data_IF_138917884890
#
_entry.id   IF_138917884890
#
_cell.length_a   1.000
_cell.length_b   1.000
_cell.length_c   1.000
_cell.angle_alpha   90.00
_cell.angle_beta   90.00
_cell.angle_gamma   90.00
#
_symmetry.space_group_name_H-M   'P 1'
#
loop_
_entity.id
_entity.type
_entity.pdbx_description
1 polymer ?
#
# COMPACT_ATOMS: atom_id res chain seq x y z
N UNK A 1 11.50 8.69 18.70
CA UNK A 1 10.56 9.88 19.10
C UNK A 1 9.05 9.07 19.49
N UNK A 2 8.61 9.81 20.30
CA UNK A 2 7.31 9.89 21.34
C UNK A 2 6.03 9.94 20.79
N UNK A 3 5.56 8.59 19.70
CA UNK A 3 4.58 8.68 18.56
C UNK A 3 3.16 8.91 19.73
N UNK A 4 3.55 8.16 20.49
CA UNK A 4 2.08 8.37 21.66
C UNK A 4 1.14 9.80 21.90
N UNK A 5 1.95 10.94 21.96
CA UNK A 5 1.79 11.96 22.42
C UNK A 5 1.13 12.58 20.82
N UNK A 6 0.95 11.70 19.95
CA UNK A 6 0.28 12.31 18.54
C UNK A 6 -0.87 11.69 18.54
N UNK A 7 -2.13 13.01 17.91
CA UNK A 7 -3.28 12.10 17.43
C UNK A 7 -3.44 10.78 15.89
N UNK A 8 -4.25 10.41 15.75
CA UNK A 8 -4.41 9.35 14.55
C UNK A 8 -3.60 10.32 13.26
N UNK A 9 -4.07 11.45 13.23
CA UNK A 9 -4.27 11.95 12.30
C UNK A 9 -2.21 12.74 11.91
N UNK A 10 -2.36 13.48 13.07
CA UNK A 10 -0.89 13.72 13.21
C UNK A 10 0.10 12.69 12.95
N UNK A 11 -0.03 11.37 13.46
CA UNK A 11 0.42 10.12 13.58
C UNK A 11 0.56 10.32 11.84
N UNK A 12 -0.36 9.43 11.24
CA UNK A 12 -0.36 9.29 9.77
C UNK A 12 0.34 10.47 9.11
N UNK A 13 0.30 11.42 8.87
CA UNK A 13 1.00 12.74 8.31
C UNK A 13 2.34 12.55 8.28
N UNK A 14 3.02 11.81 9.40
CA UNK A 14 4.56 11.56 9.13
C UNK A 14 4.63 10.85 7.87
N UNK A 15 3.66 10.13 7.34
CA UNK A 15 4.28 9.10 6.14
C UNK A 15 4.68 10.21 5.21
N UNK A 16 3.75 10.90 4.87
CA UNK A 16 4.37 12.65 3.99
C UNK A 16 5.73 13.35 4.14
N UNK A 17 6.19 13.40 5.33
CA UNK A 17 7.74 13.74 5.75
C UNK A 17 8.92 13.18 6.46
N UNK A 18 9.10 11.57 5.93
CA UNK A 18 9.85 10.64 6.80
C UNK A 18 10.40 10.46 5.53
N UNK A 19 10.46 10.92 3.91
CA UNK A 19 11.48 10.25 3.17
C UNK A 19 10.77 8.84 2.46
N UNK A 20 12.46 8.24 2.20
CA UNK A 20 12.05 6.51 1.64
C UNK A 20 11.86 5.70 3.14
N UNK A 21 11.62 6.12 3.98
CA UNK A 21 12.18 5.06 5.54
C UNK A 21 11.07 5.76 6.60
N UNK A 22 10.15 4.29 7.08
CA UNK A 22 9.48 4.31 8.34
C UNK A 22 10.29 3.49 9.31
N UNK A 23 10.84 4.24 10.19
CA UNK A 23 11.85 3.29 10.98
C UNK A 23 10.69 2.55 12.15
N UNK A 24 11.31 1.17 12.70
CA UNK A 24 10.47 0.26 13.76
C UNK A 24 9.53 0.91 14.71
N UNK A 25 10.16 2.18 14.95
CA UNK A 25 9.19 2.53 16.15
C UNK A 25 7.88 2.81 15.44
N UNK A 26 7.70 3.58 14.34
CA UNK A 26 6.40 3.93 13.42
C UNK A 26 6.11 2.47 13.27
N UNK A 27 6.48 1.55 12.77
CA UNK A 27 6.11 0.36 12.78
C UNK A 27 5.04 0.21 13.74
N UNK A 28 5.71 0.01 15.50
CA UNK A 28 5.48 -0.97 16.53
C UNK A 28 4.03 0.17 17.04
N UNK A 29 4.07 1.68 16.69
CA UNK A 29 2.85 2.29 16.53
C UNK A 29 1.89 2.33 16.10
N UNK A 30 2.08 2.01 14.39
CA UNK A 30 1.37 2.32 13.20
C UNK A 30 0.25 0.27 13.85
N UNK A 31 1.08 -0.60 14.33
CA UNK A 31 0.34 -1.64 14.41
C UNK A 31 -0.62 -1.42 15.66
N UNK A 32 -0.30 -1.00 16.85
CA UNK A 32 -1.15 -0.31 17.89
C UNK A 32 -2.58 0.25 17.51
N UNK A 33 -2.21 1.19 16.56
CA UNK A 33 -3.41 2.17 15.60
C UNK A 33 -4.05 1.29 14.82
N UNK A 34 -4.01 0.20 14.32
CA UNK A 34 -4.27 -0.34 13.10
C UNK A 34 -5.60 0.23 12.44
N UNK A 35 -6.78 -0.77 13.77
CA UNK A 35 -8.17 -0.22 12.82
C UNK A 35 -8.48 1.33 12.82
N UNK A 36 -7.86 2.17 13.40
CA UNK A 36 -7.94 3.66 13.10
C UNK A 36 -7.45 4.14 12.19
N UNK A 37 -6.36 3.68 11.53
CA UNK A 37 -5.36 4.13 10.22
C UNK A 37 -5.95 3.30 9.56
N UNK A 38 -6.33 2.40 9.20
CA UNK A 38 -6.46 1.35 7.77
C UNK A 38 -7.24 2.36 6.98
N UNK A 39 -8.16 3.16 7.55
CA UNK A 39 -9.56 3.75 6.79
C UNK A 39 -8.40 5.03 5.84
N UNK A 40 -7.87 5.91 6.49
CA UNK A 40 -7.17 6.76 5.70
C UNK A 40 -6.02 6.54 4.95
N UNK A 41 -5.22 5.36 5.46
CA UNK A 41 -4.29 4.79 4.32
C UNK A 41 -4.71 4.41 3.18
N UNK A 42 -5.89 3.85 3.41
CA UNK A 42 -7.09 3.42 2.16
C UNK A 42 -7.22 4.23 1.54
N UNK A 43 -7.66 5.51 1.64
CA UNK A 43 -8.20 6.61 0.86
C UNK A 43 -6.95 7.84 0.66
N UNK A 44 -5.53 7.51 1.48
CA UNK A 44 -4.46 8.20 0.30
C UNK A 44 -3.84 7.12 -0.36
N UNK A 45 -3.69 5.48 -0.58
CA UNK A 45 -3.68 4.73 -2.02
C UNK A 45 -4.74 5.13 -3.08
N UNK A 46 -6.15 5.57 -2.62
CA UNK A 46 -7.15 5.95 -3.81
C UNK A 46 -6.93 6.87 -3.87
N UNK A 47 -6.65 8.06 -3.41
CA UNK A 47 -6.03 9.44 -3.84
C UNK A 47 -5.09 9.30 -5.29
N UNK A 48 -5.59 9.50 -6.52
CA UNK A 48 -4.73 9.20 -7.73
C UNK A 48 -3.40 11.23 -7.63
N UNK A 49 -4.23 11.70 -6.85
CA UNK A 49 -2.90 13.52 -6.73
C UNK A 49 -2.14 12.91 -5.85
N UNK A 50 -1.74 11.87 -5.04
CA UNK A 50 -0.85 11.41 -3.77
C UNK A 50 0.59 10.68 -4.82
N UNK A 51 0.02 10.16 -6.43
CA UNK A 51 0.65 9.95 -7.43
C UNK A 51 1.72 10.56 -7.82
N UNK A 52 1.37 11.93 -7.73
CA UNK A 52 1.73 13.01 -8.91
C UNK A 52 2.26 14.26 -8.01
N UNK A 53 2.57 13.58 -6.48
CA UNK A 53 3.62 14.27 -5.96
C UNK A 53 5.21 14.11 -5.70
N UNK A 54 5.60 15.06 -5.40
CA UNK A 54 6.85 15.48 -5.73
C UNK A 54 7.87 15.20 -4.70
N UNK A 55 9.04 15.67 -4.07
CA UNK A 55 10.02 15.05 -3.30
C UNK A 55 9.37 14.59 -2.05
N UNK A 56 9.54 14.84 -0.36
CA UNK A 56 9.25 14.12 0.24
C UNK A 56 7.98 13.12 0.63
N UNK A 57 6.56 14.31 -0.28
CA UNK A 57 5.04 13.94 -0.08
C UNK A 57 4.71 12.51 -1.05
N UNK A 58 6.36 12.70 -1.94
CA UNK A 58 5.49 11.48 -2.70
C UNK A 58 5.81 10.05 -2.19
N UNK A 59 7.02 10.05 -0.98
CA UNK A 59 6.87 8.92 -0.55
C UNK A 59 5.86 8.39 0.36
N UNK A 60 4.89 9.41 0.63
CA UNK A 60 3.42 8.93 1.86
C UNK A 60 2.79 7.92 0.68
N UNK A 61 2.39 7.60 -0.37
CA UNK A 61 1.48 7.18 -1.08
C UNK A 61 2.27 5.62 -1.48
N UNK A 62 3.71 5.56 -1.23
CA UNK A 62 4.66 4.64 -1.71
C UNK A 62 4.50 3.56 -0.07
N UNK A 63 4.91 4.75 1.32
CA UNK A 63 4.57 3.99 2.90
C UNK A 63 2.84 3.49 2.63
N UNK A 64 2.12 4.42 2.34
CA UNK A 64 0.38 3.87 2.45
C UNK A 64 0.24 2.21 1.84
N UNK A 65 0.92 2.58 0.66
CA UNK A 65 0.78 0.87 0.10
C UNK A 65 1.52 0.05 0.98
N UNK A 66 2.61 0.00 1.67
CA UNK A 66 3.83 -0.86 2.05
C UNK A 66 2.77 -1.08 3.30
N UNK A 67 2.13 -0.07 3.79
CA UNK A 67 1.64 -0.32 5.11
C UNK A 67 0.05 -1.06 5.74
N UNK A 68 -0.73 -1.13 4.45
CA UNK A 68 -1.85 -1.52 3.89
C UNK A 68 -1.28 -3.42 4.20
N UNK A 69 -0.06 -3.82 3.14
CA UNK A 69 -0.04 -4.96 3.26
C UNK A 69 0.56 -5.19 4.88
N UNK A 70 1.92 -4.57 5.35
CA UNK A 70 2.33 -4.73 6.78
C UNK A 70 0.96 -4.88 7.89
N UNK A 71 -0.29 -4.18 7.74
CA UNK A 71 -1.19 -4.47 8.58
C UNK A 71 -2.25 -5.66 8.44
N UNK A 72 -2.01 -5.94 6.92
CA UNK A 72 -2.93 -7.02 6.44
C UNK A 72 -4.28 -6.51 6.60
N UNK A 73 -4.07 -5.10 5.81
CA UNK A 73 -5.79 -5.10 5.41
C UNK A 73 -6.10 -5.85 4.36
N UNK A 74 -6.85 -6.90 4.82
CA UNK A 74 -8.25 -7.47 3.76
C UNK A 74 -8.99 -6.51 2.90
N UNK A 75 -9.48 -4.91 3.51
CA UNK A 75 -10.39 -4.01 3.00
C UNK A 75 -9.71 -3.17 2.27
N UNK A 76 -8.31 -3.23 2.21
CA UNK A 76 -7.42 -2.98 1.48
C UNK A 76 -7.07 -3.09 -0.33
N UNK A 77 -7.12 -4.20 -0.54
CA UNK A 77 -7.42 -5.00 -1.77
C UNK A 77 -7.81 -4.31 -2.87
N UNK A 78 -8.49 -3.51 -2.66
CA UNK A 78 -8.90 -2.22 -3.92
C UNK A 78 -8.20 -1.42 -3.90
N UNK A 79 -7.82 -0.85 -2.87
CA UNK A 79 -7.21 0.39 -2.82
C UNK A 79 -5.71 -0.05 -3.81
N UNK A 80 -5.10 -1.27 -3.60
CA UNK A 80 -3.97 -2.17 -3.81
C UNK A 80 -4.11 -2.15 -5.27
N UNK A 81 -5.32 -2.81 -5.95
CA UNK A 81 -5.13 -2.79 -7.33
C UNK A 81 -5.94 -1.13 -7.78
N UNK A 82 -5.86 -0.21 -7.19
CA UNK A 82 -5.59 1.37 -7.76
C UNK A 82 -4.78 1.75 -7.66
N UNK A 83 -3.83 1.16 -6.49
CA UNK A 83 -2.28 1.29 -6.54
C UNK A 83 -1.29 0.96 -7.80
N UNK A 84 -1.80 -0.12 -8.32
CA UNK A 84 -1.23 -1.21 -9.11
C UNK A 84 -1.31 -0.45 -10.64
N UNK A 85 -3.07 0.05 -11.01
CA UNK A 85 -3.58 1.17 -11.79
C UNK A 85 -2.69 2.20 -12.09
N UNK A 86 -2.46 2.99 -10.98
CA UNK A 86 -1.96 4.29 -10.67
C UNK A 86 -0.18 4.29 -11.27
N UNK A 87 0.09 3.47 -9.89
CA UNK A 87 1.76 3.36 -10.64
C UNK A 87 1.95 2.53 -12.10
N UNK A 88 1.55 1.66 -12.44
CA UNK A 88 1.64 1.55 -14.17
C UNK A 88 1.42 3.01 -14.71
N UNK A 89 0.50 3.78 -14.42
CA UNK A 89 0.02 4.66 -15.59
C UNK A 89 1.27 6.11 -15.28
N UNK A 90 1.67 6.13 -14.10
CA UNK A 90 2.77 7.02 -13.69
C UNK A 90 4.49 6.71 -13.42
N UNK A 91 4.77 5.46 -14.12
CA UNK A 91 5.78 4.58 -14.10
C UNK A 91 6.79 4.53 -12.46
N UNK A 92 6.01 4.44 -11.74
CA UNK A 92 6.07 4.25 -9.92
C UNK A 92 6.21 2.46 -9.61
N UNK A 93 7.69 2.35 -10.11
CA UNK A 93 8.27 1.06 -9.38
C UNK A 93 8.70 0.70 -8.24
N UNK A 94 8.61 1.63 -7.43
CA UNK A 94 8.56 1.33 -5.90
C UNK A 94 7.25 0.85 -5.43
N UNK A 95 5.97 1.24 -6.33
CA UNK A 95 4.52 0.72 -5.70
C UNK A 95 4.53 -0.89 -6.90
N UNK A 96 4.47 -0.82 -7.88
CA UNK A 96 4.45 -2.00 -8.25
C UNK A 96 5.59 -3.40 -8.02
N UNK A 97 6.77 -3.07 -7.44
CA UNK A 97 7.42 -4.10 -6.99
C UNK A 97 7.20 -4.41 -5.86
N UNK A 98 6.51 -3.93 -4.60
CA UNK A 98 5.77 -4.12 -3.59
C UNK A 98 4.65 -4.60 -3.39
N UNK A 99 4.05 -4.96 -4.41
CA UNK A 99 2.23 -5.40 -4.34
C UNK A 99 2.77 -6.61 -3.98
N UNK A 100 3.34 -7.30 -5.23
CA UNK A 100 3.01 -8.89 -4.87
C UNK A 100 3.54 -9.26 -3.11
N UNK A 101 4.33 -8.55 -2.16
CA UNK A 101 4.82 -8.86 -0.95
C UNK A 101 3.22 -8.14 -0.18
N UNK A 102 2.79 -6.95 -0.47
CA UNK A 102 1.62 -6.67 0.12
C UNK A 102 0.46 -7.53 0.22
N UNK A 103 0.30 -8.26 -1.20
CA UNK A 103 -0.58 -9.40 -1.39
C UNK A 103 -0.48 -10.58 -0.43
N UNK A 104 1.00 -11.37 -0.35
CA UNK A 104 1.61 -12.22 0.47
C UNK A 104 1.33 -11.75 1.62
N UNK A 105 1.57 -10.93 2.14
CA UNK A 105 1.49 -10.51 4.21
C UNK A 105 -0.81 -10.65 4.13
N UNK A 106 -1.17 -9.87 3.10
CA UNK A 106 -3.33 -10.12 3.29
C UNK A 106 -2.84 -11.71 3.47
N UNK A 107 -2.43 -12.49 2.76
CA UNK A 107 -2.78 -13.74 2.59
C UNK A 107 -3.91 -14.42 1.54
N UNK A 108 -3.67 -15.46 1.86
CA UNK A 108 -5.08 -16.45 1.22
C UNK A 108 -6.65 -15.55 0.88
N UNK A 109 -6.96 -14.76 1.62
CA UNK A 109 -7.80 -13.46 1.94
C UNK A 109 -7.66 -12.68 0.35
N UNK A 110 -6.76 -12.32 -0.28
CA UNK A 110 -6.88 -11.67 -1.64
C UNK A 110 -6.46 -12.80 -2.80
N UNK A 111 -7.08 -14.36 -2.40
CA UNK A 111 -6.45 -15.06 -4.04
C UNK A 111 -7.71 -15.08 -4.89
N UNK A 112 -8.97 -14.92 -4.15
CA UNK A 112 -10.48 -14.64 -5.08
C UNK A 112 -10.19 -13.34 -6.11
N UNK A 113 -9.29 -12.34 -5.30
CA UNK A 113 -9.50 -10.99 -6.22
C UNK A 113 -8.61 -10.57 -6.97
N UNK A 114 -7.05 -11.43 -6.57
CA UNK A 114 -6.62 -11.28 -7.48
C UNK A 114 -7.07 -12.62 -8.50
N UNK A 115 -7.14 -13.78 -8.83
CA UNK A 115 -7.83 -14.47 -9.78
C UNK A 115 -8.89 -13.74 -10.54
N UNK A 116 -9.47 -13.06 -10.09
CA UNK A 116 -10.56 -12.34 -11.18
C UNK A 116 -10.29 -11.06 -11.71
N UNK A 117 -8.79 -10.29 -10.77
CA UNK A 117 -8.37 -9.43 -11.69
C UNK A 117 -7.60 -10.01 -13.27
N UNK A 118 -7.07 -11.09 -13.21
CA UNK A 118 -5.87 -11.75 -13.90
C UNK A 118 -6.68 -11.89 -15.21
N UNK A 119 -8.22 -11.81 -15.12
CA UNK A 119 -9.37 -12.54 -16.12
C UNK A 119 -9.45 -11.07 -16.61
N UNK A 120 -9.98 -10.19 -16.13
CA UNK A 120 -10.83 -8.85 -16.28
C UNK A 120 -9.70 -8.12 -17.23
N UNK A 121 -8.59 -8.08 -16.53
CA UNK A 121 -7.61 -6.62 -17.37
C UNK A 121 -7.01 -7.33 -18.49
N UNK A 122 -6.46 -6.59 -19.47
CA UNK A 122 -5.57 -6.73 -20.73
C UNK A 122 -4.11 -6.56 -21.06
N UNK A 123 -3.48 -5.43 -19.50
CA UNK A 123 -2.36 -5.20 -19.33
C UNK A 123 -1.62 -6.14 -18.77
N UNK A 124 -0.51 -6.67 -20.38
CA UNK A 124 0.62 -7.81 -19.46
C UNK A 124 1.29 -7.25 -18.79
N UNK A 125 1.57 -6.26 -18.43
CA UNK A 125 2.55 -5.70 -17.17
C UNK A 125 1.96 -5.92 -15.89
N UNK A 126 0.95 -5.38 -15.64
CA UNK A 126 -0.29 -5.82 -14.61
C UNK A 126 -0.35 -6.94 -14.11
N UNK A 127 -0.72 -7.95 -15.43
CA UNK A 127 -0.92 -9.24 -14.68
C UNK A 127 0.71 -9.64 -14.68
N UNK A 128 1.63 -9.64 -14.86
CA UNK A 128 3.06 -9.80 -14.27
C UNK A 128 2.49 -10.09 -13.06
N UNK A 129 2.68 -9.03 -12.16
CA UNK A 129 2.74 -8.57 -11.23
C UNK A 129 1.70 -9.65 -10.15
N UNK A 130 0.30 -9.33 -11.02
CA UNK A 130 -0.52 -10.21 -10.35
C UNK A 130 -0.11 -11.90 -10.37
N UNK A 131 0.82 -12.19 -11.41
CA UNK A 131 0.77 -13.54 -11.60
C UNK A 131 1.95 -13.97 -10.03
N UNK A 132 3.09 -12.91 -10.14
CA UNK A 132 3.42 -12.99 -8.62
C UNK A 132 3.01 -12.73 -7.90
N UNK A 133 2.45 -12.34 -7.49
CA UNK A 133 0.90 -12.06 -6.23
C UNK A 133 1.11 -13.47 -5.86
N UNK A 134 -0.10 -14.15 -6.72
CA UNK A 134 -0.37 -15.42 -6.33
C UNK A 134 0.43 -16.82 -6.17
N UNK A 135 1.72 -16.50 -7.36
CA UNK A 135 2.80 -17.45 -6.99
C UNK A 135 3.72 -17.34 -5.52
N UNK A 136 3.63 -15.90 -5.00
CA UNK A 136 4.00 -16.14 -3.69
C UNK A 136 3.34 -16.66 -2.91
N UNK A 137 1.86 -17.05 -2.58
CA UNK A 137 0.96 -17.55 -1.79
C UNK A 137 1.12 -19.02 -1.46
N UNK A 138 1.61 -19.36 -2.48
CA UNK A 138 1.91 -21.05 -2.90
C UNK A 138 3.44 -21.73 -2.42
#
# INVERSE_FOLDING_TARGET
>A
MSYEKLTDKEFLGLIFSKGDTLGEDFLKEAKKRRDAILPQLRNVVLDESNYQKEDEDFWGVIHAVHLLGILEDEQGIEALFSALKYSSKYDIDWIWEALPECFLKIGEASLPRLIEYLKSDEDVSKKLTIMESIWNLY
#
